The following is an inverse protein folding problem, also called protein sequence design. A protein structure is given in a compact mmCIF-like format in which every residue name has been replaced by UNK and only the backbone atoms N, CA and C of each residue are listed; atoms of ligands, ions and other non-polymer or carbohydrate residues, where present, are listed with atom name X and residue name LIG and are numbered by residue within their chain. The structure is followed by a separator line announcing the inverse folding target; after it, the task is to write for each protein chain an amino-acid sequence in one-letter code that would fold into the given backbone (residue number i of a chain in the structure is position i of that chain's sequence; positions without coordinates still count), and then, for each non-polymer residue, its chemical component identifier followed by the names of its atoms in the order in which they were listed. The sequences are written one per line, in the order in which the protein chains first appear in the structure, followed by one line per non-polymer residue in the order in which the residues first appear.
data_IF_359250920293
#
_entry.id   IF_359250920293
#
_cell.length_a   1.000
_cell.length_b   1.000
_cell.length_c   1.000
_cell.angle_alpha   90.00
_cell.angle_beta   90.00
_cell.angle_gamma   90.00
#
_symmetry.space_group_name_H-M   'P 1'
#
loop_
_entity.id
_entity.type
_entity.pdbx_description
1 polymer ?
#
# COMPACT_ATOMS: atom_id res chain seq x y z
N UNK A 1 14.68 29.20 -15.00
CA UNK A 1 14.15 28.44 -14.14
C UNK A 1 13.36 27.35 -15.69
N UNK A 2 13.26 26.33 -15.74
CA UNK A 2 12.67 25.30 -16.15
C UNK A 2 11.25 25.82 -16.13
N UNK A 3 10.57 25.59 -17.13
CA UNK A 3 8.85 26.49 -17.55
C UNK A 3 8.37 25.25 -15.79
N UNK A 4 7.36 26.13 -15.07
CA UNK A 4 6.15 25.61 -14.22
C UNK A 4 5.62 24.73 -15.24
N UNK A 5 5.80 23.10 -14.88
CA UNK A 5 4.64 22.58 -15.92
C UNK A 5 4.14 21.89 -14.68
N UNK A 6 2.65 21.39 -15.01
CA UNK A 6 2.03 20.51 -14.15
C UNK A 6 2.45 19.32 -13.30
N UNK A 7 3.45 18.85 -14.13
CA UNK A 7 3.87 17.35 -13.64
C UNK A 7 5.16 17.42 -12.51
N UNK A 8 5.70 18.57 -12.45
CA UNK A 8 6.82 19.89 -11.77
C UNK A 8 6.16 20.15 -10.18
N UNK A 9 5.24 20.47 -10.33
CA UNK A 9 4.42 21.09 -8.79
C UNK A 9 4.52 19.81 -7.84
N UNK A 10 5.52 20.28 -6.71
CA UNK A 10 5.90 19.44 -5.92
C UNK A 10 4.61 20.04 -4.20
N UNK A 11 4.39 21.03 -4.04
CA UNK A 11 4.09 21.45 -3.16
C UNK A 11 2.81 22.47 -3.99
N UNK A 12 1.68 22.59 -2.81
CA UNK A 12 0.72 23.74 -3.29
C UNK A 12 0.71 24.89 -2.11
N UNK A 13 1.14 26.00 -1.63
CA UNK A 13 0.97 26.71 -1.18
C UNK A 13 0.27 27.76 -0.59
N UNK A 14 -0.21 28.20 -1.90
CA UNK A 14 -1.48 29.42 -2.13
C UNK A 14 -2.11 29.13 -3.34
N UNK A 15 -3.57 29.84 -3.55
CA UNK A 15 -4.42 29.36 -4.72
C UNK A 15 -4.77 31.10 -4.66
N UNK A 16 -4.83 31.50 -5.90
CA UNK A 16 -5.25 32.17 -6.72
C UNK A 16 -6.64 32.51 -7.42
N UNK A 17 -7.41 33.97 -7.28
CA UNK A 17 -7.96 33.80 -8.22
C UNK A 17 -8.07 35.25 -8.76
N UNK A 18 -7.75 35.68 -10.23
CA UNK A 18 -7.86 37.20 -11.05
C UNK A 18 -9.95 37.30 -11.33
N UNK A 19 -9.16 38.34 -10.60
CA UNK A 19 -10.86 38.91 -11.24
C UNK A 19 -10.35 40.58 -12.25
N UNK A 20 -10.80 40.15 -13.29
CA UNK A 20 -10.42 41.32 -14.41
C UNK A 20 -11.82 42.00 -14.54
N UNK A 21 -12.29 43.26 -13.63
CA UNK A 21 -13.20 43.53 -13.31
C UNK A 21 -13.48 45.02 -14.44
N UNK A 22 -12.84 45.44 -15.11
CA UNK A 22 -12.84 45.90 -16.33
C UNK A 22 -13.04 45.81 -17.38
N UNK A 23 -13.21 44.17 -17.60
CA UNK A 23 -14.39 43.77 -18.49
C UNK A 23 -15.69 43.76 -18.88
N UNK A 24 -16.14 44.24 -17.31
CA UNK A 24 -17.86 44.70 -17.37
C UNK A 24 -17.43 46.01 -17.22
N UNK A 25 -18.97 46.04 -18.09
CA UNK A 25 -18.68 47.97 -18.60
C UNK A 25 -19.33 49.16 -16.74
N UNK A 26 -20.00 48.10 -16.31
CA UNK A 26 -20.33 48.52 -15.02
C UNK A 26 -19.54 49.30 -13.67
N UNK A 27 -18.04 48.30 -14.21
CA UNK A 27 -17.12 48.72 -13.30
C UNK A 27 -16.11 49.22 -14.03
N UNK A 28 -16.01 49.55 -15.28
CA UNK A 28 -14.82 50.32 -15.99
C UNK A 28 -14.43 51.49 -15.27
N UNK A 29 -15.43 52.58 -14.57
CA UNK A 29 -15.05 53.66 -13.94
C UNK A 29 -14.67 53.82 -12.45
N UNK A 30 -14.88 52.17 -11.99
CA UNK A 30 -14.03 52.51 -10.39
C UNK A 30 -13.10 52.63 -10.29
N UNK A 31 -12.91 53.07 -9.19
CA UNK A 31 -11.12 52.59 -8.19
C UNK A 31 -11.08 51.10 -8.01
N UNK A 32 -10.01 50.86 -7.93
CA UNK A 32 -9.58 48.86 -7.37
C UNK A 32 -10.16 49.13 -6.05
N UNK A 33 -9.94 49.99 -5.69
CA UNK A 33 -10.15 49.92 -3.94
C UNK A 33 -11.79 49.67 -3.79
N UNK A 34 -12.73 50.51 -4.71
CA UNK A 34 -13.87 50.45 -4.71
C UNK A 34 -14.51 49.13 -4.77
N UNK A 35 -13.89 48.81 -5.71
CA UNK A 35 -14.23 47.36 -6.16
C UNK A 35 -14.20 46.09 -5.27
N UNK A 36 -12.84 46.30 -4.25
CA UNK A 36 -12.64 45.90 -3.43
C UNK A 36 -13.39 45.60 -2.23
N UNK A 37 -13.85 47.05 -2.17
CA UNK A 37 -14.60 47.20 -0.92
C UNK A 37 -16.11 46.66 -1.21
N UNK A 38 -16.84 46.42 -2.23
CA UNK A 38 -18.01 45.57 -2.93
C UNK A 38 -17.52 44.18 -2.73
N UNK A 39 -16.39 43.48 -2.98
CA UNK A 39 -16.07 42.20 -2.41
C UNK A 39 -16.59 42.31 -1.28
N UNK A 40 -15.55 42.91 -0.41
CA UNK A 40 -15.61 42.53 1.03
C UNK A 40 -17.06 42.47 1.53
N UNK A 41 -17.98 43.33 1.04
CA UNK A 41 -19.32 43.70 1.46
C UNK A 41 -20.26 42.14 1.02
N UNK A 42 -20.58 42.19 -0.35
CA UNK A 42 -21.31 41.34 -0.34
C UNK A 42 -21.08 39.72 -0.63
N UNK A 43 -19.35 39.70 -0.76
CA UNK A 43 -18.98 38.24 -0.91
C UNK A 43 -17.85 37.76 -0.02
N UNK A 44 -16.99 38.21 0.94
CA UNK A 44 -16.21 37.98 1.79
C UNK A 44 -16.78 37.39 3.43
N UNK A 45 -16.78 36.28 3.57
CA UNK A 45 -16.84 35.84 4.53
C UNK A 45 -18.87 35.18 4.08
N UNK A 46 -18.92 34.84 3.01
CA UNK A 46 -20.80 34.85 2.88
C UNK A 46 -20.51 33.69 1.99
N UNK A 47 -19.86 34.04 0.85
CA UNK A 47 -19.97 33.15 -0.65
C UNK A 47 -18.47 32.51 -1.02
N UNK A 48 -17.37 33.54 -0.54
CA UNK A 48 -16.10 33.22 -0.47
C UNK A 48 -15.29 33.56 0.93
N UNK A 49 -14.49 32.87 1.42
CA UNK A 49 -13.68 33.13 2.68
C UNK A 49 -12.61 34.49 2.37
N UNK A 50 -12.17 35.23 3.30
CA UNK A 50 -11.48 36.68 3.26
C UNK A 50 -10.44 35.83 2.47
N UNK A 51 -9.70 36.27 1.61
CA UNK A 51 -8.64 36.34 1.00
C UNK A 51 -7.47 37.09 1.89
N UNK A 52 -6.35 36.53 2.19
CA UNK A 52 -5.16 36.98 3.31
C UNK A 52 -4.37 38.13 2.51
N UNK A 53 -4.05 37.74 1.15
CA UNK A 53 -3.39 39.22 0.20
C UNK A 53 -4.42 39.38 -0.93
N UNK A 54 -4.91 40.71 -1.19
CA UNK A 54 -5.70 41.28 -2.50
C UNK A 54 -3.82 42.20 -3.06
N UNK A 55 -3.77 41.54 -4.48
CA UNK A 55 -2.83 42.21 -5.19
C UNK A 55 -3.82 42.83 -5.70
N UNK A 56 -3.79 43.97 -6.26
CA UNK A 56 -4.79 45.60 -6.97
C UNK A 56 -4.19 46.40 -7.82
N UNK A 57 -4.39 46.94 -8.84
CA UNK A 57 -3.64 47.43 -10.04
C UNK A 57 -5.11 47.77 -10.77
N UNK A 58 -4.88 47.33 -12.56
CA UNK A 58 -5.77 47.63 -13.33
C UNK A 58 -6.63 46.10 -13.41
N UNK A 59 -6.01 44.73 -12.73
CA UNK A 59 -6.89 43.76 -12.42
C UNK A 59 -6.54 43.84 -10.88
N UNK A 60 -7.54 42.89 -10.23
CA UNK A 60 -7.49 42.63 -8.76
C UNK A 60 -7.25 41.10 -8.79
N UNK A 61 -6.27 40.48 -8.07
CA UNK A 61 -6.41 39.06 -7.82
C UNK A 61 -6.40 38.48 -6.25
N UNK A 62 -7.52 38.09 -5.95
CA UNK A 62 -7.15 37.64 -4.39
C UNK A 62 -6.10 36.36 -4.16
N UNK A 63 -5.86 36.45 -3.12
CA UNK A 63 -4.71 35.28 -2.60
C UNK A 63 -4.65 34.58 -1.54
N UNK A 64 -5.04 33.50 -1.41
CA UNK A 64 -5.17 32.58 -0.45
C UNK A 64 -4.15 32.06 0.24
N UNK A 65 -3.68 32.08 1.22
CA UNK A 65 -2.36 31.41 1.46
C UNK A 65 -2.98 29.86 2.52
N UNK A 66 -2.48 28.89 1.72
CA UNK A 66 -2.93 27.69 2.37
C UNK A 66 -1.45 26.47 3.31
N UNK A 67 -1.70 26.03 3.99
CA UNK A 67 -1.02 25.51 4.33
C UNK A 67 -0.31 24.21 3.28
N UNK A 68 1.14 24.11 4.08
CA UNK A 68 2.49 23.30 2.43
C UNK A 68 1.33 21.90 2.49
N UNK A 69 0.59 22.07 1.08
CA UNK A 69 0.13 20.26 1.09
C UNK A 69 1.04 19.66 -0.18
N UNK A 70 1.59 18.87 -0.23
CA UNK A 70 3.04 18.16 -0.96
C UNK A 70 1.76 16.93 -1.22
N UNK A 71 1.92 16.93 -3.04
CA UNK A 71 1.34 16.36 -3.69
C UNK A 71 2.50 15.01 -4.30
N UNK A 72 1.39 13.67 -3.91
CA UNK A 72 2.20 12.60 -3.86
C UNK A 72 2.35 12.19 -5.38
N UNK A 73 3.54 11.92 -5.89
CA UNK A 73 3.94 10.81 -6.68
C UNK A 73 2.95 10.20 -7.21
N UNK A 74 2.12 10.04 -8.44
CA UNK A 74 0.93 9.01 -9.17
C UNK A 74 -0.30 9.66 -8.46
N UNK A 75 -0.40 10.74 -7.57
CA UNK A 75 -2.15 11.15 -6.44
C UNK A 75 -2.07 12.49 -7.19
N UNK A 76 -2.64 13.01 -8.02
CA UNK A 76 -3.65 14.56 -8.20
C UNK A 76 -4.31 14.72 -7.57
N UNK A 77 -5.04 13.57 -6.22
CA UNK A 77 -6.55 14.49 -5.68
C UNK A 77 -6.33 15.77 -5.18
N UNK A 78 -5.07 15.85 -4.82
CA UNK A 78 -4.45 17.44 -3.98
C UNK A 78 -4.71 18.54 -5.33
N UNK A 79 -4.14 18.22 -6.56
CA UNK A 79 -3.87 19.25 -7.21
C UNK A 79 -5.74 19.30 -8.00
N UNK A 80 -6.47 18.24 -7.83
CA UNK A 80 -8.04 18.67 -8.55
C UNK A 80 -8.47 19.31 -7.45
N UNK A 81 -8.49 19.03 -5.94
CA UNK A 81 -8.87 19.72 -5.14
C UNK A 81 -9.02 21.07 -5.07
N UNK A 82 -8.05 21.50 -4.66
CA UNK A 82 -7.18 22.96 -4.95
C UNK A 82 -7.59 23.97 -6.39
N UNK A 83 -7.33 23.41 -7.30
CA UNK A 83 -8.62 23.74 -8.48
C UNK A 83 -9.90 23.87 -8.89
N UNK A 84 -10.29 23.06 -8.11
CA UNK A 84 -11.96 23.00 -7.67
C UNK A 84 -12.33 24.15 -6.88
N UNK A 85 -11.39 24.53 -5.95
CA UNK A 85 -11.83 25.59 -4.68
C UNK A 85 -11.59 26.53 -5.61
N UNK A 86 -10.53 26.68 -6.57
CA UNK A 86 -10.03 28.20 -7.62
C UNK A 86 -11.01 28.33 -8.23
N UNK A 87 -11.78 27.34 -8.97
CA UNK A 87 -12.87 27.13 -9.76
C UNK A 87 -14.22 27.69 -9.32
N UNK A 88 -14.67 27.10 -7.59
CA UNK A 88 -15.96 27.69 -7.02
C UNK A 88 -15.61 28.90 -6.63
N UNK A 89 -14.82 29.65 -6.53
CA UNK A 89 -14.31 31.06 -5.69
C UNK A 89 -14.65 31.82 -7.15
N UNK A 90 -14.40 31.46 -8.15
CA UNK A 90 -13.85 32.57 -9.89
C UNK A 90 -15.61 32.49 -10.26
N UNK A 91 -16.06 31.06 -10.20
CA UNK A 91 -17.50 31.05 -10.22
C UNK A 91 -18.53 32.15 -9.58
N UNK A 92 -17.98 32.18 -8.12
CA UNK A 92 -18.70 32.40 -7.48
C UNK A 92 -18.55 34.25 -7.94
N UNK A 93 -17.54 35.24 -8.17
CA UNK A 93 -17.07 36.40 -8.40
C UNK A 93 -16.91 36.11 -9.87
N UNK A 94 -18.29 35.36 -10.68
CA UNK A 94 -17.90 35.52 -12.44
C UNK A 94 -18.38 37.03 -12.83
N UNK A 95 -19.46 37.22 -12.09
CA UNK A 95 -20.28 38.68 -12.53
C UNK A 95 -19.40 39.84 -12.30
N UNK A 96 -18.28 39.30 -11.73
CA UNK A 96 -17.05 40.50 -11.49
C UNK A 96 -15.92 40.32 -12.45
N UNK A 97 -16.11 39.66 -13.18
CA UNK A 97 -14.94 39.08 -14.44
C UNK A 97 -14.05 38.40 -13.97
N UNK A 98 -14.25 37.51 -12.90
CA UNK A 98 -13.43 36.34 -12.32
C UNK A 98 -13.00 35.14 -13.01
N UNK A 99 -11.57 34.87 -12.87
CA UNK A 99 -11.36 34.02 -13.52
C UNK A 99 -10.28 32.88 -12.77
N UNK A 100 -10.56 31.56 -12.79
CA UNK A 100 -9.60 30.50 -12.15
C UNK A 100 -8.41 31.22 -12.32
N UNK A 101 -6.96 30.79 -11.50
CA UNK A 101 -5.77 30.94 -11.61
C UNK A 101 -5.11 29.34 -11.63
N UNK A 102 -4.24 29.59 -12.61
CA UNK A 102 -3.34 28.17 -12.50
C UNK A 102 -2.48 27.78 -11.45
N UNK A 103 -2.55 26.63 -10.81
CA UNK A 103 -2.07 26.77 -9.42
C UNK A 103 -0.24 26.69 -9.58
N UNK A 104 0.45 26.44 -11.26
CA UNK A 104 1.77 27.13 -11.16
C UNK A 104 2.03 28.57 -11.71
N UNK A 105 0.79 29.53 -10.88
CA UNK A 105 1.13 30.59 -11.03
C UNK A 105 2.10 31.38 -10.18
N UNK A 106 2.94 32.72 -10.13
CA UNK A 106 3.50 33.27 -9.67
C UNK A 106 3.23 34.09 -9.18
N UNK A 107 3.29 34.49 -7.95
CA UNK A 107 2.66 35.67 -7.37
C UNK A 107 4.19 37.07 -7.70
N UNK A 108 3.78 38.30 -7.82
CA UNK A 108 4.47 39.38 -7.91
C UNK A 108 5.03 39.40 -6.70
N UNK A 109 6.48 40.18 -6.73
CA UNK A 109 6.96 40.33 -5.28
C UNK A 109 5.98 41.84 -5.07
N UNK A 110 5.99 42.02 -3.42
CA UNK A 110 5.69 43.12 -3.35
C UNK A 110 6.44 44.48 -3.56
N UNK A 111 6.14 45.45 -4.18
CA UNK A 111 6.91 47.06 -4.10
C UNK A 111 7.55 46.50 -5.63
N UNK A 112 7.36 45.29 -6.47
CA UNK A 112 7.73 45.25 -7.80
C UNK A 112 7.11 46.49 -8.55
N UNK A 113 7.99 47.17 -9.50
CA UNK A 113 7.89 47.51 -10.68
C UNK A 113 7.14 46.94 -11.96
N UNK A 114 5.82 47.13 -12.54
CA UNK A 114 5.55 46.00 -13.46
C UNK A 114 6.04 46.77 -14.79
N UNK A 115 6.67 46.01 -15.48
CA UNK A 115 7.09 46.16 -17.12
C UNK A 115 6.13 46.92 -17.57
N UNK A 116 5.38 46.30 -17.68
CA UNK A 116 3.59 46.51 -19.01
C UNK A 116 3.50 47.84 -18.65
N UNK A 117 3.55 48.17 -17.35
CA UNK A 117 2.45 49.55 -17.10
C UNK A 117 3.44 50.68 -16.26
N UNK A 118 4.69 50.25 -16.18
CA UNK A 118 5.73 51.31 -15.21
C UNK A 118 5.39 51.67 -13.87
N UNK A 119 3.88 50.84 -13.50
CA UNK A 119 3.09 50.69 -12.00
C UNK A 119 3.87 50.23 -11.33
N UNK A 120 4.20 49.98 -9.52
CA UNK A 120 4.44 49.80 -8.46
C UNK A 120 2.96 49.03 -8.21
N UNK A 121 3.72 47.25 -7.90
CA UNK A 121 2.33 46.42 -7.37
C UNK A 121 1.84 46.76 -6.20
N UNK A 122 0.76 46.94 -6.01
CA UNK A 122 -0.02 47.38 -4.91
C UNK A 122 -0.36 45.50 -4.12
N UNK A 123 -0.61 45.88 -2.97
CA UNK A 123 -1.02 44.67 -2.06
C UNK A 123 -2.04 45.51 -0.93
N UNK A 124 -3.24 44.34 -0.72
CA UNK A 124 -4.14 44.99 0.77
C UNK A 124 -3.59 43.43 1.58
N UNK A 125 -3.28 43.62 2.38
CA UNK A 125 -3.31 42.73 3.35
C UNK A 125 -4.38 42.53 4.85
N UNK A 126 -5.24 41.56 4.93
CA UNK A 126 -6.15 41.60 6.01
C UNK A 126 -4.96 40.70 6.93
N UNK A 127 -4.62 39.41 7.51
CA UNK A 127 -4.18 38.53 8.06
C UNK A 127 -3.01 37.54 7.40
N UNK A 128 -1.95 37.45 8.11
CA UNK A 128 -0.97 36.85 7.05
C UNK A 128 -0.91 35.68 8.34
N UNK A 129 -1.38 35.86 9.54
CA UNK A 129 -1.55 34.57 10.43
C UNK A 129 -2.21 33.36 9.88
N UNK A 130 -3.61 33.85 9.49
CA UNK A 130 -4.88 33.22 9.29
C UNK A 130 -3.62 31.71 8.04
N UNK A 131 -3.45 30.70 7.60
CA UNK A 131 -3.09 29.70 6.74
C UNK A 131 -4.59 28.74 6.73
N UNK A 132 -5.15 28.74 5.93
CA UNK A 132 -6.24 27.75 5.47
C UNK A 132 -5.75 25.98 5.02
N UNK A 133 -6.58 25.41 5.89
CA UNK A 133 -5.97 24.13 4.96
C UNK A 133 -7.11 23.30 4.02
N UNK A 134 -6.22 22.95 3.48
CA UNK A 134 -7.72 22.41 1.72
C UNK A 134 -8.73 21.86 2.36
N UNK A 135 -8.70 21.20 3.46
CA UNK A 135 -10.08 20.80 4.05
C UNK A 135 -10.95 21.52 4.53
N UNK A 136 -10.78 22.64 5.47
CA UNK A 136 -11.23 23.18 5.95
C UNK A 136 -11.70 24.03 4.64
N UNK A 137 -11.10 24.69 3.45
CA UNK A 137 -11.97 25.36 2.21
C UNK A 137 -12.64 24.17 1.51
N UNK A 138 -12.30 23.01 1.82
CA UNK A 138 -13.32 21.96 0.99
C UNK A 138 -14.91 21.81 1.99
N UNK A 139 -14.66 21.99 3.43
CA UNK A 139 -15.55 21.56 4.15
C UNK A 139 -16.73 22.72 4.19
N UNK A 140 -16.07 24.10 4.18
CA UNK A 140 -16.99 24.69 4.36
C UNK A 140 -17.15 25.70 2.86
N UNK A 141 -16.72 25.81 1.64
CA UNK A 141 -17.43 26.35 0.85
C UNK A 141 -17.10 25.61 -0.62
N UNK A 142 -16.97 24.37 -0.60
CA UNK A 142 -17.61 23.44 -1.70
C UNK A 142 -18.91 22.75 -1.51
N UNK A 143 -19.41 22.23 -2.59
CA UNK A 143 -20.95 21.70 -2.99
C UNK A 143 -20.40 19.91 -2.27
N UNK A 144 -21.25 19.86 -1.45
CA UNK A 144 -20.94 18.16 -1.39
C UNK A 144 -20.79 17.12 -2.37
N UNK A 145 -20.34 16.27 -2.76
CA UNK A 145 -20.33 15.72 -3.68
C UNK A 145 -21.53 14.71 -4.37
N UNK A 146 -22.04 14.87 -5.36
CA UNK A 146 -23.03 14.43 -6.16
C UNK A 146 -23.81 12.92 -5.15
N UNK A 147 -24.91 12.37 -5.05
CA UNK A 147 -25.64 11.12 -4.63
C UNK A 147 -24.98 10.00 -5.55
N UNK A 148 -24.92 10.56 -7.00
CA UNK A 148 -24.13 9.42 -7.26
C UNK A 148 -22.89 8.98 -7.49
N UNK A 149 -22.17 9.87 -6.92
CA UNK A 149 -20.39 9.87 -6.85
C UNK A 149 -20.59 9.20 -6.34
N UNK A 150 -19.96 8.24 -5.99
CA UNK A 150 -20.16 6.90 -5.00
C UNK A 150 -18.47 7.29 -5.19
N UNK A 151 -18.05 7.58 -3.29
CA UNK A 151 -17.30 7.39 -2.94
C UNK A 151 -16.17 6.12 -3.38
N UNK A 152 -15.30 5.44 -3.45
CA UNK A 152 -14.53 5.11 -3.84
C UNK A 152 -14.45 3.49 -2.86
N UNK A 153 -15.25 3.09 -2.56
CA UNK A 153 -15.66 1.71 -1.32
C UNK A 153 -14.12 1.03 -1.22
N UNK A 154 -13.05 1.13 -0.76
CA UNK A 154 -11.95 0.43 -0.35
C UNK A 154 -12.38 -1.23 -0.65
N UNK A 155 -11.63 -1.79 -1.06
CA UNK A 155 -11.84 -3.43 -1.69
C UNK A 155 -13.04 -4.12 -0.89
N UNK A 156 -13.98 -4.01 -1.14
CA UNK A 156 -14.81 -4.84 -0.39
C UNK A 156 -14.47 -6.31 -0.37
N UNK A 157 -13.79 -6.99 1.04
CA UNK A 157 -13.97 -8.32 1.04
C UNK A 157 -15.06 -9.24 -0.08
N UNK A 158 -14.75 -10.04 -0.65
CA UNK A 158 -15.91 -10.99 -1.33
C UNK A 158 -16.71 -11.73 -0.21
N UNK A 159 -17.71 -11.07 -0.18
CA UNK A 159 -18.65 -11.67 0.78
C UNK A 159 -18.65 -13.66 0.83
N UNK A 160 -18.50 -14.23 -0.07
CA UNK A 160 -18.60 -15.92 -0.19
C UNK A 160 -16.90 -16.01 -0.36
N UNK A 161 -16.08 -15.35 -0.23
CA UNK A 161 -14.76 -15.79 -0.24
C UNK A 161 -14.30 -16.02 2.03
N UNK A 162 -14.55 -17.27 2.05
CA UNK A 162 -14.04 -18.15 3.72
C UNK A 162 -12.80 -17.65 2.78
N UNK A 163 -12.28 -16.84 3.76
CA UNK A 163 -10.52 -16.75 4.04
C UNK A 163 -10.35 -17.12 5.59
N UNK A 164 -9.64 -18.46 4.97
CA UNK A 164 -8.30 -18.99 6.40
C UNK A 164 -7.79 -17.39 6.80
N UNK A 165 -8.17 -17.22 7.59
CA UNK A 165 -7.68 -15.74 8.59
C UNK A 165 -6.33 -16.99 9.13
N UNK A 166 -4.72 -16.64 9.06
CA UNK A 166 -3.78 -16.88 9.70
C UNK A 166 -4.33 -16.04 10.89
N UNK A 167 -4.99 -15.96 12.37
CA UNK A 167 -4.48 -16.12 13.32
C UNK A 167 -3.77 -16.56 14.18
N UNK A 168 -3.43 -16.33 15.44
CA UNK A 168 -2.52 -17.05 15.97
C UNK A 168 -3.19 -18.30 16.90
N UNK A 169 -4.88 -18.37 17.01
CA UNK A 169 -5.53 -19.41 17.76
C UNK A 169 -5.19 -20.60 16.33
N UNK A 170 -5.84 -20.29 15.41
CA UNK A 170 -5.39 -21.14 14.24
C UNK A 170 -3.74 -22.01 13.66
N UNK A 171 -2.74 -21.06 14.03
CA UNK A 171 -1.60 -21.34 14.19
C UNK A 171 -1.11 -22.14 15.30
N UNK A 172 -1.70 -22.48 16.62
CA UNK A 172 -1.47 -23.00 17.68
C UNK A 172 -2.20 -24.38 17.44
N UNK A 173 -3.15 -24.31 16.97
CA UNK A 173 -4.12 -25.85 16.35
C UNK A 173 -3.34 -26.17 15.80
N UNK A 174 -2.71 -25.65 14.80
CA UNK A 174 -1.27 -26.49 13.40
C UNK A 174 -0.73 -26.84 14.19
N UNK A 175 0.29 -26.49 15.33
CA UNK A 175 1.37 -26.36 15.93
C UNK A 175 1.12 -27.52 17.10
N UNK A 176 -0.07 -27.85 17.52
CA UNK A 176 -0.12 -29.02 18.02
C UNK A 176 -0.23 -30.42 17.55
N UNK A 177 -0.83 -30.29 16.21
CA UNK A 177 -0.96 -31.15 15.04
C UNK A 177 0.37 -31.94 14.60
N UNK A 178 1.50 -30.66 14.36
CA UNK A 178 2.80 -30.90 14.14
C UNK A 178 3.42 -31.46 15.06
N UNK A 179 3.48 -31.20 16.45
CA UNK A 179 4.20 -32.03 17.39
C UNK A 179 3.40 -32.94 17.50
N UNK A 180 2.19 -33.64 17.14
CA UNK A 180 1.34 -34.66 17.30
C UNK A 180 2.50 -36.00 15.79
N UNK A 181 2.42 -35.12 15.14
CA UNK A 181 3.19 -36.09 13.96
C UNK A 181 4.99 -35.92 14.34
N UNK A 182 5.27 -35.16 14.96
CA UNK A 182 6.34 -35.48 15.05
C UNK A 182 6.65 -36.41 16.21
N UNK A 183 5.87 -36.63 17.58
CA UNK A 183 5.83 -37.53 18.38
C UNK A 183 5.80 -38.97 17.29
N UNK A 184 5.23 -39.12 16.90
CA UNK A 184 4.93 -40.14 15.66
C UNK A 184 6.20 -40.88 15.08
N UNK A 185 6.88 -39.73 14.59
CA UNK A 185 8.13 -39.41 14.21
C UNK A 185 9.30 -40.35 15.38
N UNK A 186 9.26 -39.75 15.98
CA UNK A 186 10.23 -39.94 17.59
C UNK A 186 10.30 -41.50 17.73
N UNK A 187 8.30 -42.07 18.30
CA UNK A 187 8.14 -43.12 18.55
C UNK A 187 9.36 -43.82 17.49
N UNK A 188 8.77 -44.13 16.06
CA UNK A 188 9.32 -44.54 14.59
C UNK A 188 10.87 -44.97 14.85
N UNK A 189 11.80 -43.68 15.50
CA UNK A 189 13.20 -44.22 15.67
C UNK A 189 13.45 -44.33 16.73
N UNK A 190 12.49 -44.50 17.69
CA UNK A 190 12.98 -44.74 19.40
C UNK A 190 13.75 -43.41 19.98
N UNK A 191 13.79 -42.23 19.43
CA UNK A 191 14.19 -41.32 20.12
C UNK A 191 13.26 -40.94 21.75
N UNK A 192 14.80 -40.61 22.93
CA UNK A 192 13.40 -40.23 23.81
C UNK A 192 14.06 -38.79 24.20
N UNK A 193 15.39 -38.13 23.75
CA UNK A 193 15.69 -37.34 24.27
C UNK A 193 15.05 -35.82 24.35
N UNK A 194 14.19 -35.93 23.29
CA UNK A 194 13.41 -34.60 22.76
C UNK A 194 11.98 -34.38 23.53
N UNK A 195 11.32 -35.91 24.38
CA UNK A 195 10.28 -35.88 25.11
C UNK A 195 10.12 -34.95 26.13
N UNK A 196 10.74 -34.28 26.26
CA UNK A 196 10.32 -33.25 27.48
C UNK A 196 10.19 -31.82 27.12
N UNK A 197 11.05 -31.52 25.98
CA UNK A 197 10.89 -31.10 25.21
C UNK A 197 9.07 -30.45 24.22
N UNK A 198 8.95 -31.95 23.43
CA UNK A 198 7.65 -31.57 22.97
C UNK A 198 6.43 -31.28 23.89
N UNK A 199 6.64 -32.28 24.81
CA UNK A 199 5.69 -31.96 26.43
C UNK A 199 5.57 -30.57 27.09
N UNK A 200 6.94 -29.69 26.89
CA UNK A 200 6.73 -28.13 27.27
C UNK A 200 6.10 -27.67 26.07
N UNK A 201 6.36 -27.51 24.78
CA UNK A 201 5.82 -27.10 23.92
C UNK A 201 4.35 -27.22 23.78
N UNK A 202 4.06 -28.27 23.71
CA UNK A 202 2.64 -29.00 23.91
C UNK A 202 1.63 -27.93 24.69
N UNK A 203 2.39 -28.57 26.08
CA UNK A 203 1.49 -27.77 27.43
C UNK A 203 1.75 -25.80 26.60
N UNK A 204 2.23 -25.44 26.25
CA UNK A 204 3.32 -23.90 25.99
C UNK A 204 1.74 -23.28 25.33
N UNK A 205 1.40 -24.32 23.75
CA UNK A 205 0.68 -24.00 22.94
C UNK A 205 -0.59 -24.29 22.66
N UNK A 206 -1.10 -25.02 24.04
CA UNK A 206 -2.56 -25.46 23.85
C UNK A 206 -2.48 -23.92 24.88
N UNK A 207 -1.81 -23.81 26.28
CA UNK A 207 -2.22 -22.37 26.88
C UNK A 207 -2.26 -21.19 25.49
N UNK A 208 -1.58 -20.79 24.81
CA UNK A 208 -1.87 -19.70 23.95
C UNK A 208 -3.07 -20.30 23.28
N UNK A 209 -3.08 -21.56 22.54
CA UNK A 209 -4.67 -21.46 21.65
C UNK A 209 -5.59 -21.07 22.74
N UNK A 210 -5.72 -21.63 23.68
CA UNK A 210 -7.21 -20.97 24.66
C UNK A 210 -6.76 -19.92 24.98
N UNK A 211 -5.62 -18.88 25.30
CA UNK A 211 -5.60 -17.21 25.63
C UNK A 211 -5.94 -16.62 24.61
N UNK A 212 -5.76 -17.21 23.23
CA UNK A 212 -6.38 -16.05 21.56
C UNK A 212 -7.72 -16.66 21.44
N UNK A 213 -8.34 -17.66 22.16
CA UNK A 213 -9.47 -18.14 21.68
C UNK A 213 -10.76 -16.99 22.63
N UNK A 214 -10.09 -17.49 24.56
CA UNK A 214 -11.36 -17.25 25.29
C UNK A 214 -10.53 -15.73 26.04
N UNK A 215 -9.62 -15.61 25.55
CA UNK A 215 -8.95 -13.88 26.39
C UNK A 215 -7.91 -14.34 27.65
N UNK A 216 -8.61 -14.29 28.55
CA UNK A 216 -7.72 -14.13 30.49
C UNK A 216 -7.73 -15.57 30.19
N UNK A 217 -6.51 -16.22 30.54
CA UNK A 217 -6.38 -17.27 31.46
C UNK A 217 -7.04 -17.68 32.41
N UNK A 218 -8.06 -18.60 32.68
CA UNK A 218 -8.54 -19.50 34.14
C UNK A 218 -7.91 -20.40 34.55
N UNK A 219 -7.92 -20.94 36.06
CA UNK A 219 -7.67 -21.64 36.48
C UNK A 219 -7.59 -23.09 35.59
N UNK A 220 -8.86 -23.15 35.52
CA UNK A 220 -9.55 -24.37 34.57
C UNK A 220 -8.53 -24.71 33.64
N UNK A 221 -7.90 -23.46 32.44
CA UNK A 221 -7.51 -23.57 31.49
C UNK A 221 -5.99 -24.36 31.67
N UNK A 222 -5.57 -24.00 33.13
CA UNK A 222 -4.25 -24.95 33.65
C UNK A 222 -4.32 -25.75 34.02
N UNK A 223 -5.38 -26.63 34.10
CA UNK A 223 -5.78 -27.91 34.48
C UNK A 223 -5.77 -28.66 33.25
N UNK A 224 -6.60 -28.03 32.45
CA UNK A 224 -6.87 -28.71 31.12
C UNK A 224 -5.50 -29.11 30.61
N UNK A 225 -4.67 -27.82 30.41
CA UNK A 225 -3.29 -27.75 29.58
C UNK A 225 -2.53 -28.93 30.21
N UNK A 226 -2.45 -28.87 31.14
CA UNK A 226 -2.27 -30.00 32.05
C UNK A 226 -2.34 -31.51 32.03
N UNK A 227 -3.58 -32.02 32.16
CA UNK A 227 -4.08 -32.97 31.11
C UNK A 227 -3.75 -33.30 29.80
N UNK A 228 -4.00 -32.58 28.85
CA UNK A 228 -4.07 -32.93 27.60
C UNK A 228 -2.34 -32.97 27.81
N UNK A 229 -1.33 -32.19 28.14
CA UNK A 229 0.18 -32.66 27.99
C UNK A 229 0.15 -34.12 28.49
N UNK A 230 -0.34 -34.30 29.65
CA UNK A 230 0.11 -35.46 30.26
C UNK A 230 -0.64 -37.04 29.59
N UNK A 231 -1.60 -36.46 28.83
CA UNK A 231 -2.07 -37.69 27.53
C UNK A 231 -0.93 -37.77 26.50
N UNK A 232 -0.47 -36.51 25.93
CA UNK A 232 0.42 -36.17 24.61
C UNK A 232 1.38 -37.47 25.14
N UNK A 233 2.13 -36.92 27.00
CA UNK A 233 3.38 -37.45 27.23
C UNK A 233 3.06 -38.81 27.34
N UNK A 234 2.05 -39.20 27.37
CA UNK A 234 1.34 -41.27 27.49
C UNK A 234 1.29 -41.82 26.01
N UNK A 235 1.83 -40.94 24.77
CA UNK A 235 1.65 -41.36 23.78
C UNK A 235 3.22 -41.57 23.04
N UNK A 236 4.09 -41.68 23.92
CA UNK A 236 5.33 -42.18 23.79
C UNK A 236 5.57 -43.46 24.17
N UNK A 237 6.38 -43.92 23.52
CA UNK A 237 6.81 -45.82 23.64
C UNK A 237 7.55 -45.51 25.46
N UNK A 238 8.21 -44.84 25.54
CA UNK A 238 8.30 -44.77 27.10
C UNK A 238 8.08 -43.24 27.15
N UNK A 239 6.79 -43.15 28.24
CA UNK A 239 6.74 -41.69 28.81
C UNK A 239 7.11 -41.59 30.18
N UNK A 240 7.63 -40.04 30.28
CA UNK A 240 7.96 -39.54 31.52
C UNK A 240 6.89 -40.12 32.61
N UNK A 241 7.65 -40.08 33.82
CA UNK A 241 6.56 -39.68 34.88
C UNK A 241 5.94 -38.42 34.78
N UNK A 242 4.65 -38.80 35.29
CA UNK A 242 3.24 -37.61 35.18
C UNK A 242 4.00 -36.43 36.23
N UNK A 243 4.32 -36.74 37.36
CA UNK A 243 4.53 -36.01 38.26
C UNK A 243 6.19 -34.87 37.36
N UNK A 244 6.91 -35.89 37.05
CA UNK A 244 8.30 -34.85 36.98
C UNK A 244 8.07 -34.52 35.41
N UNK A 245 6.91 -34.50 34.68
CA UNK A 245 7.44 -33.99 33.11
C UNK A 245 5.72 -32.70 33.48
N UNK A 246 5.20 -33.29 34.71
CA UNK A 246 3.98 -31.98 34.89
C UNK A 246 5.23 -30.69 35.52
N UNK A 247 5.87 -30.69 36.32
CA UNK A 247 6.65 -30.04 37.13
C UNK A 247 8.13 -29.29 36.31
N UNK A 248 8.60 -30.10 35.59
CA UNK A 248 9.25 -29.13 34.19
C UNK A 248 8.88 -28.52 33.21
N UNK A 249 7.13 -28.51 33.04
CA UNK A 249 6.48 -27.88 32.40
C UNK A 249 6.13 -26.78 32.82
N UNK A 250 5.66 -26.61 34.22
CA UNK A 250 4.93 -25.86 34.96
C UNK A 250 5.05 -24.25 35.14
N UNK A 251 6.59 -24.24 33.84
CA UNK A 251 6.99 -22.96 34.43
C UNK A 251 6.21 -21.72 33.00
N UNK A 252 5.51 -22.63 32.20
CA UNK A 252 4.24 -21.98 30.80
C UNK A 252 3.53 -21.35 31.70
N UNK A 253 2.59 -21.92 32.54
CA UNK A 253 1.57 -21.15 33.78
C UNK A 253 1.59 -20.01 33.78
N UNK A 254 3.53 -19.12 34.17
CA UNK A 254 3.70 -17.91 34.16
C UNK A 254 4.18 -17.33 32.94
N UNK A 255 4.30 -17.85 32.18
CA UNK A 255 4.78 -17.59 30.72
C UNK A 255 4.97 -18.19 29.71
N UNK A 256 4.22 -17.80 28.75
CA UNK A 256 3.68 -18.22 27.59
C UNK A 256 4.70 -17.89 26.14
N UNK A 257 5.37 -18.51 25.37
CA UNK A 257 6.39 -18.14 24.76
C UNK A 257 5.93 -18.28 22.81
N UNK A 258 5.88 -17.38 22.45
CA UNK A 258 5.53 -17.16 21.43
C UNK A 258 6.77 -17.81 20.11
N UNK A 259 7.05 -18.70 20.12
CA UNK A 259 8.29 -19.12 19.12
C UNK A 259 8.13 -19.15 17.90
N UNK A 260 9.38 -18.27 17.61
CA UNK A 260 9.60 -18.63 16.01
C UNK A 260 9.59 -19.83 15.05
N UNK A 261 9.64 -19.84 13.75
CA UNK A 261 9.61 -21.00 13.63
C UNK A 261 11.43 -21.66 13.45
N UNK A 262 12.20 -20.77 13.38
CA UNK A 262 13.67 -20.91 13.58
C UNK A 262 13.91 -21.73 14.87
N UNK A 263 13.55 -20.72 15.97
CA UNK A 263 13.60 -21.56 17.29
C UNK A 263 13.08 -22.73 17.38
N UNK A 264 12.12 -23.30 16.92
CA UNK A 264 11.49 -24.39 17.28
C UNK A 264 11.72 -25.23 16.69
N UNK A 265 12.32 -25.48 14.96
CA UNK A 265 13.47 -25.94 14.85
C UNK A 265 14.64 -26.20 15.37
N UNK A 266 15.30 -25.57 16.09
CA UNK A 266 16.89 -25.34 16.52
C UNK A 266 16.51 -26.17 18.49
N UNK A 267 15.23 -25.49 18.91
CA UNK A 267 14.80 -26.33 20.15
C UNK A 267 14.54 -27.96 19.73
N UNK A 268 13.68 -28.10 18.67
CA UNK A 268 13.74 -29.99 18.84
C UNK A 268 14.29 -30.32 17.92
N UNK A 269 15.80 -29.76 17.63
CA UNK A 269 16.99 -30.31 16.67
C UNK A 269 16.55 -31.17 15.60
N UNK A 270 15.26 -30.00 14.80
CA UNK A 270 14.78 -31.09 13.57
C UNK A 270 15.53 -30.20 12.20
N UNK A 271 15.79 -30.79 11.37
CA UNK A 271 15.60 -30.16 9.88
C UNK A 271 14.44 -29.87 9.05
N UNK A 272 14.66 -28.40 8.42
CA UNK A 272 13.89 -28.41 7.56
C UNK A 272 13.34 -29.22 6.53
N UNK A 273 14.28 -30.54 5.89
CA UNK A 273 13.86 -31.30 5.12
C UNK A 273 12.90 -32.31 5.65
N UNK A 274 13.56 -32.53 7.13
CA UNK A 274 12.27 -33.47 8.02
C UNK A 274 11.06 -32.81 8.08
N UNK A 275 10.89 -31.75 8.37
CA UNK A 275 9.59 -31.03 8.43
C UNK A 275 8.56 -31.29 7.22
N UNK A 276 9.24 -30.67 6.20
CA UNK A 276 8.61 -31.50 4.84
C UNK A 276 8.14 -32.62 4.91
N UNK A 277 8.79 -33.59 4.95
CA UNK A 277 8.73 -34.99 4.41
C UNK A 277 8.17 -35.30 5.52
N UNK A 278 7.55 -34.98 6.95
CA UNK A 278 6.57 -35.28 7.68
C UNK A 278 4.94 -34.72 7.51
N UNK A 279 4.90 -33.88 6.30
CA UNK A 279 4.30 -32.60 5.69
C UNK A 279 3.56 -31.83 7.15
N UNK A 280 4.19 -31.24 7.70
CA UNK A 280 4.19 -30.28 9.44
C UNK A 280 3.56 -29.24 8.05
N UNK A 281 2.38 -28.34 9.13
CA UNK A 281 1.56 -27.25 8.00
C UNK A 281 1.97 -26.00 8.64
N UNK A 282 2.72 -25.88 10.19
CA UNK A 282 2.81 -24.93 10.46
C UNK A 282 4.84 -24.02 10.96
N UNK A 283 5.27 -25.33 11.15
CA UNK A 283 6.69 -25.64 11.27
C UNK A 283 7.23 -25.47 9.92
N UNK A 284 7.60 -24.64 8.97
CA UNK A 284 7.70 -24.62 7.76
C UNK A 284 9.15 -23.65 7.49
N UNK A 285 9.79 -23.94 6.50
CA UNK A 285 10.88 -22.96 5.85
C UNK A 285 9.95 -21.55 5.52
N UNK A 286 10.12 -20.16 6.44
CA UNK A 286 9.72 -19.16 6.05
C UNK A 286 10.62 -18.65 4.65
N UNK A 287 9.47 -18.34 3.65
CA UNK A 287 9.94 -18.15 2.42
C UNK A 287 10.34 -16.41 2.45
N UNK A 288 11.80 -16.52 1.63
CA UNK A 288 12.00 -14.93 1.45
C UNK A 288 11.14 -14.11 0.87
N UNK A 289 10.95 -12.60 0.64
CA UNK A 289 10.55 -11.66 0.00
C UNK A 289 10.49 -11.84 -1.46
N UNK A 290 11.41 -12.53 -2.18
CA UNK A 290 11.79 -12.85 -3.21
C UNK A 290 11.36 -13.71 -3.20
N UNK A 291 11.12 -15.05 -3.08
CA UNK A 291 10.46 -16.32 -3.48
C UNK A 291 8.64 -15.87 -2.98
N UNK A 292 8.64 -15.47 -1.98
CA UNK A 292 6.85 -14.57 -1.99
C UNK A 292 6.49 -14.12 -3.17
N UNK A 293 7.22 -12.93 -3.82
CA UNK A 293 6.80 -12.52 -4.94
C UNK A 293 6.53 -13.19 -6.05
N UNK A 294 7.69 -14.40 -6.26
CA UNK A 294 7.78 -14.96 -7.44
C UNK A 294 6.66 -15.70 -7.39
N UNK A 295 6.41 -16.56 -5.99
CA UNK A 295 5.42 -17.73 -5.95
C UNK A 295 3.80 -17.02 -6.52
N UNK A 296 3.99 -15.54 -5.80
CA UNK A 296 2.37 -14.59 -6.48
C UNK A 296 2.51 -14.53 -7.65
N UNK A 297 3.58 -14.00 -8.08
CA UNK A 297 3.36 -13.92 -10.02
C UNK A 297 3.24 -15.04 -10.96
N UNK A 298 3.88 -16.13 -10.26
CA UNK A 298 3.10 -17.78 -10.87
C UNK A 298 2.01 -17.75 -10.56
N UNK A 299 1.28 -17.62 -9.47
CA UNK A 299 0.14 -17.83 -9.54
C UNK A 299 -0.74 -17.17 -9.98
N UNK A 300 -0.57 -15.63 -10.51
CA UNK A 300 -1.30 -15.05 -11.10
C UNK A 300 -1.07 -14.83 -13.00
N UNK A 301 0.17 -15.83 -12.81
CA UNK A 301 0.11 -16.46 -14.69
C UNK A 301 -1.02 -17.38 -14.57
N UNK A 302 -0.90 -18.48 -13.68
CA UNK A 302 -1.74 -19.57 -14.15
C UNK A 302 -2.95 -19.08 -13.80
N UNK A 303 -3.87 -18.29 -12.92
CA UNK A 303 -5.12 -17.89 -13.02
C UNK A 303 -5.73 -16.89 -14.26
N UNK A 304 -4.29 -16.70 -15.36
CA UNK A 304 -4.35 -15.88 -16.46
C UNK A 304 -4.03 -17.16 -17.53
N UNK A 305 -4.05 -17.98 -17.03
CA UNK A 305 -3.82 -18.71 -18.22
C UNK A 305 -2.43 -19.11 -19.02
N UNK A 306 -1.89 -18.06 -18.57
CA UNK A 306 -0.90 -17.12 -19.12
C UNK A 306 0.92 -18.10 -18.60
N UNK A 307 2.00 -18.40 -19.70
CA UNK A 307 3.09 -18.75 -19.72
C UNK A 307 3.53 -17.67 -19.41
N UNK A 308 4.95 -18.27 -18.25
CA UNK A 308 6.02 -17.41 -17.63
C UNK A 308 6.81 -16.69 -18.81
N UNK A 309 7.30 -15.98 -18.92
CA UNK A 309 8.49 -15.38 -20.02
C UNK A 309 9.51 -16.34 -20.13
N UNK A 310 9.93 -16.66 -19.28
CA UNK A 310 10.71 -17.74 -19.30
C UNK A 310 10.29 -19.04 -19.94
N UNK A 311 9.46 -19.50 -19.72
CA UNK A 311 8.66 -20.71 -20.71
C UNK A 311 8.57 -20.09 -21.88
N UNK A 312 7.68 -19.03 -22.16
CA UNK A 312 7.45 -18.56 -23.45
C UNK A 312 8.55 -18.96 -23.96
N UNK A 313 9.74 -18.62 -24.01
CA UNK A 313 11.00 -18.07 -24.04
C UNK A 313 11.58 -19.67 -24.46
N UNK A 314 11.55 -20.87 -23.94
CA UNK A 314 11.65 -22.05 -23.76
C UNK A 314 11.15 -22.71 -24.85
N UNK A 315 9.85 -22.49 -24.84
CA UNK A 315 8.58 -23.09 -26.00
C UNK A 315 8.85 -22.65 -27.61
N UNK A 316 9.46 -21.38 -27.59
CA UNK A 316 10.10 -20.67 -28.81
C UNK A 316 11.23 -21.22 -28.96
N UNK A 317 12.30 -21.43 -28.21
CA UNK A 317 13.58 -22.10 -28.84
C UNK A 317 13.29 -23.77 -29.06
N UNK A 318 12.77 -24.40 -28.41
CA UNK A 318 12.19 -25.84 -28.72
C UNK A 318 11.39 -25.44 -30.44
N UNK A 319 10.66 -24.21 -30.79
CA UNK A 319 9.77 -24.43 -31.92
C UNK A 319 11.19 -24.09 -32.77
N UNK A 320 12.13 -23.10 -32.45
CA UNK A 320 12.76 -22.51 -33.54
C UNK A 320 14.25 -24.00 -33.43
N UNK A 321 14.40 -24.65 -33.11
CA UNK A 321 14.69 -25.89 -33.22
C UNK A 321 14.73 -26.69 -33.82
N UNK A 322 13.08 -27.02 -33.82
CA UNK A 322 12.75 -27.88 -34.73
C UNK A 322 12.69 -27.27 -35.83
N UNK A 323 11.86 -26.40 -36.11
CA UNK A 323 12.06 -25.67 -37.09
C UNK A 323 13.75 -25.91 -38.10
N UNK A 324 15.01 -25.41 -37.39
CA UNK A 324 15.68 -25.34 -38.02
C UNK A 324 16.22 -26.59 -38.20
N UNK A 325 15.74 -27.90 -37.96
CA UNK A 325 15.99 -29.51 -37.99
C UNK A 325 15.21 -29.14 -39.56
N UNK A 326 14.09 -28.79 -39.82
CA UNK A 326 13.44 -29.34 -40.58
C UNK A 326 14.15 -28.33 -41.64
N UNK A 327 14.82 -28.05 -41.79
CA UNK A 327 16.03 -26.98 -43.17
C UNK A 327 15.28 -25.68 -43.13
N UNK A 328 14.58 -25.30 -42.35
CA UNK A 328 14.02 -23.58 -42.76
C UNK A 328 15.28 -22.73 -42.53
N UNK A 329 15.61 -21.79 -42.85
CA UNK A 329 16.38 -20.94 -42.99
C UNK A 329 16.12 -19.80 -41.59
N UNK A 330 16.96 -19.23 -41.27
CA UNK A 330 16.77 -18.28 -39.63
C UNK A 330 15.52 -16.93 -40.14
N UNK A 331 15.63 -16.66 -41.64
CA UNK A 331 14.76 -15.83 -42.25
C UNK A 331 13.58 -15.99 -42.39
N UNK A 332 13.12 -17.20 -42.49
CA UNK A 332 11.39 -17.71 -42.45
C UNK A 332 11.21 -17.81 -41.09
N UNK A 333 12.09 -18.17 -40.64
CA UNK A 333 11.73 -18.62 -38.93
C UNK A 333 11.21 -17.31 -38.01
N UNK A 334 12.17 -16.10 -38.09
CA UNK A 334 11.52 -15.02 -37.33
C UNK A 334 10.42 -14.71 -38.29
N UNK A 335 9.93 -14.94 -39.36
CA UNK A 335 8.59 -14.19 -40.14
C UNK A 335 7.69 -14.92 -39.50
N UNK A 336 7.97 -16.58 -39.62
CA UNK A 336 6.84 -17.69 -39.53
C UNK A 336 6.56 -17.74 -37.74
N UNK A 337 7.06 -17.14 -37.01
CA UNK A 337 7.43 -17.44 -35.62
C UNK A 337 6.54 -15.38 -35.25
N UNK A 338 6.49 -14.80 -36.15
CA UNK A 338 5.92 -13.62 -35.97
C UNK A 338 7.37 -12.68 -34.62
N UNK A 339 8.49 -13.06 -35.22
CA UNK A 339 8.70 -12.20 -33.77
C UNK A 339 10.70 -11.38 -34.50
N UNK A 340 10.80 -10.54 -33.88
CA UNK A 340 12.25 -9.61 -33.96
C UNK A 340 13.51 -10.56 -34.65
N UNK A 341 13.80 -10.22 -35.97
CA UNK A 341 15.25 -10.66 -36.62
C UNK A 341 16.47 -11.04 -35.32
N UNK A 342 16.56 -10.28 -34.04
CA UNK A 342 17.74 -10.05 -33.22
C UNK A 342 17.45 -10.99 -32.37
N UNK A 343 15.78 -11.10 -31.63
CA UNK A 343 15.00 -12.16 -30.95
C UNK A 343 15.36 -13.67 -31.64
N UNK A 344 15.11 -13.70 -32.55
CA UNK A 344 15.67 -15.07 -33.28
C UNK A 344 17.40 -15.50 -33.51
N UNK A 345 17.82 -14.57 -33.61
CA UNK A 345 19.39 -14.44 -33.92
C UNK A 345 20.31 -15.17 -32.11
N UNK A 346 19.54 -14.31 -31.29
CA UNK A 346 20.11 -14.88 -29.55
C UNK A 346 19.53 -15.59 -29.27
N UNK A 347 18.20 -16.17 -30.23
CA UNK A 347 17.37 -17.83 -29.52
C UNK A 347 18.32 -19.07 -30.33
N UNK A 348 18.96 -18.93 -30.93
CA UNK A 348 19.78 -20.00 -32.50
C UNK A 348 21.15 -20.04 -31.69
N UNK A 349 21.92 -18.64 -31.11
CA UNK A 349 23.20 -18.17 -30.37
C UNK A 349 22.84 -19.31 -29.29
N UNK A 350 22.02 -19.14 -28.32
CA UNK A 350 21.93 -19.67 -27.19
C UNK A 350 21.84 -21.14 -27.33
N UNK A 351 20.87 -21.76 -28.36
CA UNK A 351 20.89 -23.20 -28.95
C UNK A 351 22.63 -23.80 -29.48
N UNK A 352 22.98 -23.32 -29.86
CA UNK A 352 24.88 -23.84 -30.39
C UNK A 352 25.53 -23.30 -29.26
N UNK A 353 25.28 -22.45 -28.07
CA UNK A 353 26.21 -22.44 -26.87
C UNK A 353 25.72 -23.61 -25.77
N UNK A 354 24.68 -24.02 -26.52
CA UNK A 354 24.05 -25.07 -25.42
C UNK A 354 24.34 -26.67 -25.57
N UNK A 355 24.85 -26.28 -27.20
CA UNK A 355 25.32 -27.81 -27.76
C UNK A 355 23.91 -28.29 -28.32
N UNK A 356 22.86 -27.96 -28.32
CA UNK A 356 21.48 -28.07 -28.77
C UNK A 356 21.62 -28.06 -30.66
N UNK A 357 21.64 -27.64 -31.26
CA UNK A 357 22.00 -27.63 -32.60
C UNK A 357 23.42 -27.22 -33.08
#
# INVERSE_FOLDING_TARGET
MKSGTRNNLFCINSIGVDVDYKNKKEFQRLDPKQIIELLEMDFFEQRIPTPNLIEYGNQIRLIYTVEPCYIPKHRDNVLVLARRVSEVFAKELKDYGAERQNLESYFRPPKSINSKNNAEVKFLAYDNSIRYTLNELQELWLDELPVWHKRRRGRTKDKRKVVKLHNVYVLNCNRLRDLEKIQDYLNSINETNLRARLCFLYRNFYLIKQKYQNGLLIEEDFKNAEKEMLKFNNNFNEPFRNHVIEVNTRSVNHTQYLYKNETLLNFLELTWELCEELGLESIYKPKSKEQRNKDYYNKKLKSQSKLSKKEEVIQRRAKIKDLLAEGLTQKDIYTLLNISKRTCINDVKHLKEQGLI
#
